data_IF_996670879809
#
_entry.id   IF_996670879809
#
_cell.length_a   1.000
_cell.length_b   1.000
_cell.length_c   1.000
_cell.angle_alpha   90.00
_cell.angle_beta   90.00
_cell.angle_gamma   90.00
#
_symmetry.space_group_name_H-M   'P 1'
#
loop_
_entity.id
_entity.type
_entity.pdbx_description
1 polymer ?
#
# COMPACT_ATOMS: atom_id res chain seq x y z
N UNK A 1 22.06 10.59 -4.52
CA UNK A 1 21.38 9.66 -3.98
C UNK A 1 20.91 8.07 -4.88
N UNK A 2 20.97 7.19 -4.35
CA UNK A 2 20.15 6.18 -5.58
C UNK A 2 19.31 6.59 -5.78
N UNK A 3 18.96 6.48 -7.22
CA UNK A 3 18.00 6.57 -8.13
C UNK A 3 16.47 5.89 -7.93
N UNK A 4 17.04 4.51 -7.50
CA UNK A 4 15.47 3.46 -7.15
C UNK A 4 16.15 2.68 -6.04
N UNK A 5 15.29 2.57 -5.39
CA UNK A 5 15.26 1.51 -4.14
C UNK A 5 14.20 0.64 -4.35
N UNK A 6 15.11 -0.63 -3.89
CA UNK A 6 13.46 -1.67 -3.54
C UNK A 6 12.99 -1.84 -2.17
N UNK A 7 11.84 -1.78 -2.47
CA UNK A 7 10.95 -2.04 -1.11
C UNK A 7 9.84 -3.54 -1.53
N UNK A 8 10.71 -4.36 -0.09
CA UNK A 8 9.73 -5.96 -0.29
C UNK A 8 8.68 -5.86 0.46
N UNK A 9 7.38 -6.65 0.48
CA UNK A 9 6.34 -6.30 1.03
C UNK A 9 6.05 -7.52 1.65
N UNK A 10 5.29 -7.49 3.08
CA UNK A 10 4.78 -8.72 3.78
C UNK A 10 3.18 -8.23 3.83
N UNK A 11 2.54 -9.40 2.65
CA UNK A 11 1.42 -9.56 2.69
C UNK A 11 0.83 -10.48 3.90
N UNK A 12 -0.27 -10.43 4.36
CA UNK A 12 -0.78 -10.98 5.47
C UNK A 12 -2.05 -11.23 5.37
N UNK A 13 -2.91 -12.43 5.56
CA UNK A 13 -4.06 -13.32 5.24
C UNK A 13 -4.09 -14.21 5.81
N UNK A 14 -5.17 -13.92 6.88
CA UNK A 14 -5.50 -14.93 7.99
C UNK A 14 -4.71 -15.19 9.06
N UNK A 15 -3.39 -13.91 9.56
CA UNK A 15 -1.93 -14.34 9.90
C UNK A 15 -1.16 -14.98 9.37
N UNK A 16 -1.14 -15.18 8.60
CA UNK A 16 -0.13 -15.86 7.66
C UNK A 16 0.68 -15.19 6.48
N UNK A 17 1.71 -15.15 5.69
CA UNK A 17 2.21 -14.50 4.91
C UNK A 17 2.13 -15.55 3.61
N UNK A 18 1.31 -14.61 2.98
CA UNK A 18 0.76 -15.23 1.36
C UNK A 18 0.87 -13.78 0.25
N UNK A 19 1.04 -14.64 -0.90
CA UNK A 19 1.15 -14.14 -1.99
C UNK A 19 -0.09 -14.38 -2.18
N UNK A 20 -1.08 -13.45 -2.80
CA UNK A 20 -1.95 -13.44 -3.73
C UNK A 20 -2.10 -13.57 -4.86
N UNK A 21 -2.95 -13.83 -5.74
CA UNK A 21 -3.50 -13.63 -6.94
C UNK A 21 -4.26 -12.09 -7.50
N UNK A 22 -3.79 -11.05 -7.59
CA UNK A 22 -4.48 -10.22 -7.78
C UNK A 22 -6.01 -10.34 -8.07
N UNK A 23 -6.90 -9.82 -8.09
CA UNK A 23 -8.36 -10.00 -7.83
C UNK A 23 -9.14 -11.19 -7.15
N UNK A 24 -8.61 -12.01 -6.73
CA UNK A 24 -9.17 -13.50 -6.72
C UNK A 24 -9.52 -13.58 -5.22
N UNK A 25 -9.12 -12.42 -3.96
CA UNK A 25 -10.11 -12.17 -2.89
C UNK A 25 -11.03 -11.68 -3.36
N UNK A 26 -12.26 -13.15 -2.97
CA UNK A 26 -13.54 -12.78 -2.41
C UNK A 26 -13.99 -13.11 -1.23
N UNK A 27 -14.45 -12.12 -0.15
CA UNK A 27 -15.38 -12.65 1.04
C UNK A 27 -16.62 -13.71 1.00
N UNK A 28 -17.00 -13.10 -0.23
CA UNK A 28 -17.88 -14.51 -0.35
C UNK A 28 -17.93 -15.86 -0.71
N UNK A 29 -16.58 -15.88 -1.18
CA UNK A 29 -16.37 -16.99 -2.23
C UNK A 29 -14.63 -17.51 -1.67
N UNK A 30 -14.25 -17.34 0.15
CA UNK A 30 -12.98 -18.00 0.37
C UNK A 30 -12.28 -19.30 -0.22
N UNK A 31 -13.20 -20.07 -0.90
CA UNK A 31 -12.68 -21.32 -1.79
C UNK A 31 -12.21 -20.82 -2.94
N UNK A 32 -12.11 -19.68 -3.60
CA UNK A 32 -12.13 -19.60 -5.13
C UNK A 32 -10.53 -18.61 -4.67
N UNK A 33 -10.46 -17.98 -3.47
CA UNK A 33 -9.07 -17.44 -3.44
C UNK A 33 -7.62 -17.42 -3.73
N UNK A 34 -7.56 -17.84 -4.97
CA UNK A 34 -5.75 -18.33 -5.35
C UNK A 34 -4.37 -17.72 -4.94
N UNK A 35 -3.63 -18.40 -4.09
CA UNK A 35 -2.60 -18.16 -3.37
C UNK A 35 -1.45 -18.72 -4.78
N UNK A 36 -0.49 -18.37 -4.80
CA UNK A 36 0.83 -18.33 -5.73
C UNK A 36 1.79 -19.03 -4.41
N UNK A 37 1.37 -18.63 -3.39
CA UNK A 37 2.62 -18.69 -2.14
C UNK A 37 1.59 -18.90 -0.87
N UNK A 38 1.85 -19.63 0.32
CA UNK A 38 1.39 -19.68 1.60
C UNK A 38 3.23 -20.20 1.98
N UNK A 39 3.39 -19.11 2.94
CA UNK A 39 5.11 -19.06 3.58
C UNK A 39 4.97 -20.00 4.87
N UNK A 40 5.40 -21.17 5.35
CA UNK A 40 5.86 -22.03 6.07
C UNK A 40 6.29 -21.23 7.45
N UNK A 41 6.72 -19.61 6.90
CA UNK A 41 7.81 -18.57 7.69
C UNK A 41 6.93 -18.10 8.90
N UNK A 42 7.49 -17.36 9.97
CA UNK A 42 6.13 -16.55 10.75
C UNK A 42 6.29 -14.89 10.10
N UNK A 43 5.68 -14.53 10.14
CA UNK A 43 5.75 -12.33 9.84
C UNK A 43 7.10 -12.20 10.03
N UNK A 44 7.53 -12.55 11.99
CA UNK A 44 8.57 -11.84 11.96
C UNK A 44 9.99 -12.26 11.53
N UNK A 45 9.84 -13.52 11.12
CA UNK A 45 10.90 -14.23 9.98
C UNK A 45 11.38 -13.20 9.43
N UNK A 46 10.38 -12.46 8.02
CA UNK A 46 10.59 -11.72 7.02
C UNK A 46 11.13 -10.50 7.28
N UNK A 47 10.14 -9.90 8.60
CA UNK A 47 10.75 -8.54 9.23
C UNK A 47 11.94 -8.21 9.13
N UNK A 48 12.42 -9.60 10.37
CA UNK A 48 14.14 -9.69 10.24
C UNK A 48 15.01 -9.73 9.25
N UNK A 49 14.36 -10.42 8.57
CA UNK A 49 15.25 -10.40 7.01
C UNK A 49 15.12 -8.88 6.78
N UNK A 50 14.23 -8.58 6.27
CA UNK A 50 14.22 -6.95 6.25
C UNK A 50 15.21 -5.76 6.90
N UNK A 51 15.02 -6.09 7.63
CA UNK A 51 16.10 -5.62 8.93
C UNK A 51 17.52 -5.85 8.64
N UNK A 52 17.87 -6.95 8.68
CA UNK A 52 19.34 -7.58 8.44
C UNK A 52 19.61 -7.05 7.00
N UNK A 53 19.23 -6.55 6.21
CA UNK A 53 19.21 -6.08 5.13
C UNK A 53 18.98 -4.28 4.58
N UNK A 54 18.64 -4.34 5.64
CA UNK A 54 18.11 -2.45 5.79
C UNK A 54 17.28 -2.44 5.16
N UNK A 55 16.00 -2.74 4.54
CA UNK A 55 15.34 -2.63 3.37
C UNK A 55 14.28 -1.76 4.47
N UNK A 56 14.69 -0.38 4.49
CA UNK A 56 13.52 0.71 4.89
C UNK A 56 12.45 1.14 3.98
N UNK A 57 11.23 1.02 4.36
CA UNK A 57 10.44 1.68 3.81
C UNK A 57 9.50 0.62 3.00
N UNK A 58 9.94 -0.94 3.75
CA UNK A 58 9.37 -2.09 3.42
C UNK A 58 7.99 -2.14 3.69
N UNK A 59 7.25 -2.74 3.41
CA UNK A 59 5.47 -2.62 3.58
C UNK A 59 4.97 -4.18 4.38
N UNK A 60 4.14 -3.56 5.18
CA UNK A 60 3.02 -5.12 5.96
C UNK A 60 2.12 -4.48 5.68
N UNK A 61 1.13 -5.14 4.81
CA UNK A 61 -0.02 -5.73 4.24
C UNK A 61 -1.13 -6.09 5.10
N UNK A 62 -1.84 -5.55 5.44
CA UNK A 62 -3.20 -6.20 5.72
C UNK A 62 -4.31 -6.94 5.24
N UNK A 63 -4.53 -7.91 4.49
CA UNK A 63 -5.51 -8.29 3.62
C UNK A 63 -6.60 -9.15 4.02
N UNK A 64 -7.85 -8.19 4.68
CA UNK A 64 -9.01 -8.60 5.94
C UNK A 64 -8.38 -8.49 6.96
N UNK A 65 -9.83 -9.04 7.83
CA UNK A 65 -9.32 -8.97 9.10
C UNK A 65 -8.63 -10.20 9.88
N UNK A 66 -8.27 -10.47 10.81
CA UNK A 66 -7.51 -11.42 11.54
C UNK A 66 -6.11 -11.10 11.32
N UNK A 67 -5.07 -9.95 10.95
CA UNK A 67 -3.88 -9.92 10.60
C UNK A 67 -3.09 -9.20 11.72
N UNK A 68 -4.27 -8.58 12.69
CA UNK A 68 -3.16 -7.52 13.40
C UNK A 68 -2.71 -8.25 14.68
N UNK A 69 -1.90 -9.09 15.16
CA UNK A 69 -1.64 -9.94 15.86
C UNK A 69 -0.41 -10.31 15.14
N UNK A 70 -0.38 -10.54 13.95
CA UNK A 70 0.92 -10.64 12.93
C UNK A 70 1.50 -9.39 12.31
N UNK A 71 0.77 -8.45 12.22
CA UNK A 71 1.53 -7.28 11.64
C UNK A 71 1.98 -6.43 12.93
N UNK A 72 1.71 -6.62 14.54
CA UNK A 72 2.06 -6.20 15.88
C UNK A 72 3.42 -6.89 16.04
N UNK A 73 3.81 -8.33 15.63
CA UNK A 73 5.01 -9.23 15.27
C UNK A 73 5.72 -9.10 14.72
N UNK A 74 5.10 -8.37 13.26
CA UNK A 74 6.47 -7.77 11.98
C UNK A 74 7.06 -6.62 13.23
N UNK A 75 5.92 -5.62 13.15
CA UNK A 75 6.85 -4.05 13.75
C UNK A 75 7.38 -4.17 15.13
N UNK A 76 7.38 -5.08 15.60
CA UNK A 76 7.94 -5.28 17.29
C UNK A 76 9.13 -5.90 16.47
N UNK A 77 9.27 -6.63 15.47
CA UNK A 77 10.44 -7.01 15.46
C UNK A 77 11.72 -6.43 15.06
N UNK A 78 11.34 -5.22 14.42
CA UNK A 78 11.77 -3.93 13.72
C UNK A 78 11.01 -2.59 13.68
N UNK A 79 11.18 -2.03 15.16
CA UNK A 79 10.39 -0.84 15.08
C UNK A 79 10.76 0.06 14.76
N UNK A 80 9.86 1.11 13.61
CA UNK A 80 10.67 2.19 12.75
C UNK A 80 11.26 1.52 11.63
N UNK A 81 10.93 0.38 11.55
CA UNK A 81 11.42 0.56 9.91
C UNK A 81 10.45 -0.06 8.73
N UNK A 82 9.03 -0.44 9.26
CA UNK A 82 8.06 -0.63 8.17
C UNK A 82 6.76 0.07 8.25
N UNK A 83 6.24 0.26 7.26
CA UNK A 83 5.05 0.88 6.69
C UNK A 83 4.19 -0.21 6.80
N UNK A 84 3.09 0.01 7.62
CA UNK A 84 1.71 -1.00 7.98
C UNK A 84 0.49 -0.14 7.13
N UNK A 85 -0.30 -1.33 6.11
CA UNK A 85 -1.50 -0.60 5.21
C UNK A 85 -2.60 -2.07 5.41
N UNK A 86 -3.78 -1.77 4.95
CA UNK A 86 -4.45 -2.49 5.40
C UNK A 86 -5.79 -2.07 6.74
N UNK A 87 -6.65 -1.40 6.34
CA UNK A 87 -7.83 -1.03 7.20
C UNK A 87 -7.57 -0.21 7.99
N UNK A 88 -6.72 0.73 7.66
CA UNK A 88 -5.88 1.90 8.20
C UNK A 88 -7.09 3.34 8.29
N UNK A 89 -7.64 3.55 9.84
CA UNK A 89 -8.47 4.77 9.57
C UNK A 89 -7.77 6.01 10.76
N UNK A 90 -8.52 6.67 10.77
CA UNK A 90 -8.20 8.08 11.57
C UNK A 90 -8.58 7.39 13.17
N UNK A 91 -9.63 6.12 13.33
CA UNK A 91 -9.26 6.18 15.16
C UNK A 91 -7.71 5.48 15.06
N UNK A 92 -7.55 4.33 14.10
CA UNK A 92 -6.51 3.54 14.41
C UNK A 92 -5.02 3.54 14.03
N UNK A 93 -5.09 5.00 13.34
CA UNK A 93 -3.70 5.01 12.95
C UNK A 93 -2.39 5.53 13.73
N UNK A 94 -2.47 6.29 15.34
CA UNK A 94 -1.76 6.45 15.89
C UNK A 94 -1.49 5.00 16.90
N UNK A 95 -2.21 4.66 16.75
CA UNK A 95 -2.35 2.81 17.86
C UNK A 95 -1.50 2.36 16.94
N UNK A 96 -1.31 2.16 15.30
CA UNK A 96 -0.29 1.54 14.31
C UNK A 96 0.77 2.10 14.95
N UNK A 97 1.02 3.38 14.49
CA UNK A 97 2.49 4.36 15.02
C UNK A 97 3.06 3.63 16.17
N UNK A 98 2.12 3.56 17.72
CA UNK A 98 3.19 3.43 18.84
C UNK A 98 2.94 1.72 18.65
N UNK A 99 2.90 1.02 17.99
CA UNK A 99 2.64 -0.49 17.73
C UNK A 99 4.27 -0.52 17.10
N UNK A 100 5.03 0.29 16.52
CA UNK A 100 6.26 0.34 16.21
C UNK A 100 5.92 0.62 14.53
N UNK A 101 4.86 1.25 13.96
CA UNK A 101 5.33 1.35 12.41
C UNK A 101 5.33 2.58 12.04
N UNK A 102 6.62 2.74 11.14
CA UNK A 102 7.44 3.95 10.62
C UNK A 102 6.22 4.72 10.09
N UNK A 103 5.11 4.26 9.33
CA UNK A 103 4.60 5.05 8.60
C UNK A 103 2.95 3.98 8.54
N UNK A 104 2.10 4.55 8.30
CA UNK A 104 0.62 3.90 7.68
C UNK A 104 0.62 4.39 6.08
N UNK A 105 0.22 3.51 5.78
CA UNK A 105 0.20 3.13 4.59
C UNK A 105 -2.01 3.37 4.29
N UNK A 106 -2.47 4.68 3.79
CA UNK A 106 -3.64 4.47 3.77
C UNK A 106 -4.39 4.65 2.49
N UNK A 107 -5.45 4.47 2.14
CA UNK A 107 -6.18 4.15 0.76
C UNK A 107 -7.63 4.04 1.14
N UNK A 108 -8.80 3.43 1.73
CA UNK A 108 -10.02 3.31 1.21
C UNK A 108 -10.52 4.08 2.40
N UNK A 109 -9.82 4.29 3.60
CA UNK A 109 -10.89 5.32 4.31
C UNK A 109 -10.65 6.76 3.77
N UNK A 110 -9.55 7.37 2.62
CA UNK A 110 -9.98 8.62 1.83
C UNK A 110 -11.19 8.54 0.95
N UNK A 111 -12.10 7.61 0.95
CA UNK A 111 -12.77 7.20 -0.54
C UNK A 111 -13.88 6.66 -0.11
N UNK A 112 -14.69 7.22 1.36
CA UNK A 112 -16.49 6.92 1.53
C UNK A 112 -17.21 6.81 0.00
N UNK A 113 -17.77 6.05 0.49
CA UNK A 113 -18.59 5.48 -1.09
C UNK A 113 -18.14 6.07 -2.45
N UNK A 114 -17.05 5.36 -2.71
CA UNK A 114 -15.79 5.88 -3.82
C UNK A 114 -15.50 7.23 -4.52
N UNK A 115 -15.77 7.86 -3.63
CA UNK A 115 -15.68 9.52 -2.95
C UNK A 115 -14.09 9.86 -2.43
N UNK A 116 -13.52 10.61 -3.34
CA UNK A 116 -12.36 11.20 -2.22
C UNK A 116 -12.39 11.90 -1.80
N UNK A 117 -12.29 12.24 -0.12
CA UNK A 117 -12.41 12.97 0.98
C UNK A 117 -11.43 13.41 0.98
N UNK A 118 -11.10 14.78 0.46
CA UNK A 118 -9.83 15.62 1.40
C UNK A 118 -9.89 16.19 2.84
N UNK A 119 -11.04 16.23 3.21
CA UNK A 119 -11.16 16.66 4.66
C UNK A 119 -11.11 15.35 5.70
N UNK A 120 -10.79 14.04 5.08
CA UNK A 120 -10.37 12.90 6.23
C UNK A 120 -8.91 12.46 6.01
N UNK A 121 -8.09 13.07 4.46
CA UNK A 121 -6.69 12.89 4.60
C UNK A 121 -6.37 14.56 5.23
N UNK A 122 -6.52 15.39 5.49
CA UNK A 122 -6.34 16.83 6.23
C UNK A 122 -6.62 16.59 7.96
N UNK A 123 -7.30 15.96 8.13
CA UNK A 123 -7.82 15.32 9.41
C UNK A 123 -6.27 14.00 9.71
N UNK A 124 -6.79 13.57 9.29
CA UNK A 124 -5.57 12.25 9.48
C UNK A 124 -4.09 13.13 9.54
N UNK A 125 -3.68 13.91 8.51
CA UNK A 125 -2.54 14.61 8.61
C UNK A 125 -2.43 15.45 9.71
N UNK A 126 -3.35 16.08 10.09
CA UNK A 126 -3.09 17.17 11.54
C UNK A 126 -3.54 15.91 12.70
N UNK A 127 -4.03 14.73 12.62
CA UNK A 127 -3.67 14.01 13.73
C UNK A 127 -2.52 13.54 14.15
N UNK A 128 -1.84 12.98 13.32
CA UNK A 128 -0.24 12.14 12.98
C UNK A 128 0.68 12.79 12.80
N UNK A 129 0.44 13.21 11.53
CA UNK A 129 1.68 14.43 10.87
C UNK A 129 1.91 13.84 9.78
N UNK A 130 2.32 14.46 8.50
CA UNK A 130 2.04 14.02 7.29
C UNK A 130 3.39 12.85 6.97
N UNK A 131 4.32 13.48 7.81
CA UNK A 131 5.36 12.78 7.73
C UNK A 131 5.41 11.33 7.92
N UNK A 132 3.98 10.89 8.51
CA UNK A 132 3.94 9.25 9.39
C UNK A 132 2.70 8.80 8.16
N UNK A 133 2.49 9.39 7.13
CA UNK A 133 1.00 9.15 5.92
C UNK A 133 2.52 8.67 4.93
N UNK A 134 1.63 7.44 4.20
CA UNK A 134 1.50 6.80 3.05
C UNK A 134 0.36 7.18 1.78
N UNK A 135 0.17 7.82 1.45
CA UNK A 135 -0.94 7.82 0.83
C UNK A 135 -1.19 6.44 -0.64
N UNK A 136 -1.99 5.79 -0.49
CA UNK A 136 -1.71 4.30 -1.30
C UNK A 136 -2.92 4.93 -2.44
N UNK A 137 -2.82 5.13 -3.84
CA UNK A 137 -3.56 5.17 -4.90
C UNK A 137 -2.90 4.64 -6.10
N UNK A 138 -3.53 3.43 -5.60
CA UNK A 138 -3.60 2.10 -6.63
C UNK A 138 -4.74 2.75 -7.77
N UNK A 139 -4.52 2.25 -9.03
CA UNK A 139 -5.50 2.81 -9.85
C UNK A 139 -5.31 1.24 -11.23
N UNK A 140 -6.29 1.90 -12.08
CA UNK A 140 -6.90 1.09 -13.28
C UNK A 140 -6.82 1.70 -14.71
N UNK A 141 -6.29 1.37 -15.69
CA UNK A 141 -6.51 2.13 -17.06
C UNK A 141 -8.06 2.12 -17.11
N UNK A 142 -8.61 3.63 -17.89
CA UNK A 142 -9.74 3.64 -18.25
C UNK A 142 -9.34 4.85 -19.56
N UNK A 143 -9.39 4.09 -20.08
CA UNK A 143 -9.31 4.88 -21.90
C UNK A 143 -7.76 5.27 -21.99
N UNK A 144 -7.78 6.89 -22.16
CA UNK A 144 -6.18 7.35 -21.39
C UNK A 144 -6.39 7.99 -20.12
N UNK A 145 -6.48 7.32 -19.47
CA UNK A 145 -6.17 7.84 -18.00
C UNK A 145 -6.38 7.07 -16.70
N UNK A 146 -5.66 7.10 -15.89
CA UNK A 146 -5.67 6.31 -14.74
C UNK A 146 -6.77 6.83 -13.65
N UNK A 147 -7.49 5.93 -13.35
CA UNK A 147 -8.43 6.11 -11.92
C UNK A 147 -8.07 4.95 -11.19
N UNK A 148 -8.32 5.82 -9.80
CA UNK A 148 -7.63 5.13 -8.47
C UNK A 148 -8.85 4.20 -8.09
N UNK A 149 -8.26 2.83 -7.84
CA UNK A 149 -9.16 1.95 -7.27
C UNK A 149 -9.33 0.92 -6.02
N UNK A 150 -10.02 1.20 -5.40
CA UNK A 150 -9.90 0.79 -3.67
C UNK A 150 -10.47 -0.57 -3.75
N UNK A 151 -11.05 -1.42 -2.58
CA UNK A 151 -11.28 -2.53 -2.03
C UNK A 151 -11.01 -3.52 -3.31
N UNK A 152 -9.51 -3.65 -2.65
CA UNK A 152 -8.71 -4.83 -3.92
C UNK A 152 -9.01 -4.85 -5.00
N UNK A 153 -8.99 -3.23 -5.57
CA UNK A 153 -9.00 -2.50 -7.12
C UNK A 153 -10.50 -3.16 -7.75
N UNK A 154 -11.21 -3.87 -7.07
CA UNK A 154 -12.68 -4.09 -6.94
C UNK A 154 -13.46 -2.59 -8.09
N UNK A 155 -13.16 -1.72 -6.71
CA UNK A 155 -13.94 -0.33 -6.55
C UNK A 155 -13.53 0.75 -7.35
N UNK A 156 -13.97 1.48 -8.25
CA UNK A 156 -13.60 2.47 -9.25
C UNK A 156 -13.75 3.61 -8.46
N UNK A 157 -13.10 4.40 -8.35
CA UNK A 157 -13.42 5.92 -7.47
C UNK A 157 -13.69 7.27 -7.96
N UNK A 158 -13.77 8.23 -7.89
CA UNK A 158 -14.31 9.75 -8.97
C UNK A 158 -12.88 10.32 -9.12
N UNK A 159 -11.69 10.07 -8.34
CA UNK A 159 -10.38 10.61 -8.69
C UNK A 159 -9.38 9.72 -9.67
N UNK A 160 -9.03 10.94 -10.48
CA UNK A 160 -8.33 10.73 -11.33
C UNK A 160 -6.71 10.73 -11.20
N UNK A 161 -5.43 10.33 -11.53
CA UNK A 161 -3.89 10.39 -11.01
C UNK A 161 -3.45 11.11 -11.92
N UNK A 162 -3.06 12.23 -11.92
CA UNK A 162 -2.30 13.07 -12.57
C UNK A 162 -1.68 14.47 -12.00
N UNK A 163 -0.91 15.05 -12.40
CA UNK A 163 -0.10 16.18 -11.69
C UNK A 163 -0.67 16.64 -10.51
N UNK A 164 -2.10 17.29 -10.98
CA UNK A 164 -2.79 18.07 -9.88
C UNK A 164 -3.50 17.53 -8.70
N UNK A 165 -3.78 16.02 -9.11
CA UNK A 165 -3.87 15.23 -7.59
C UNK A 165 -3.05 14.71 -6.89
N UNK A 166 -1.68 14.34 -7.48
CA UNK A 166 -1.01 14.01 -6.82
C UNK A 166 -0.08 15.02 -5.68
N UNK A 167 -0.41 16.07 -6.42
CA UNK A 167 0.21 17.76 -5.70
C UNK A 167 -0.77 17.97 -4.88
N UNK A 168 -1.94 18.12 -4.87
CA UNK A 168 -2.94 18.24 -3.73
C UNK A 168 -2.51 17.27 -2.59
N UNK A 169 -2.23 15.85 -2.55
CA UNK A 169 -2.18 14.98 -1.83
C UNK A 169 -0.75 15.03 -1.11
N UNK A 170 0.19 15.57 -1.85
CA UNK A 170 1.47 15.78 -1.32
C UNK A 170 1.72 16.76 -0.29
N UNK A 171 0.37 17.55 -0.27
CA UNK A 171 0.38 18.72 1.10
C UNK A 171 0.36 18.30 1.98
N UNK A 172 -0.48 16.73 2.12
CA UNK A 172 -0.81 15.93 3.34
C UNK A 172 -0.15 14.67 3.84
N UNK A 173 0.47 14.24 2.49
CA UNK A 173 1.26 12.88 3.45
C UNK A 173 2.85 12.85 2.79
N UNK A 174 3.28 12.03 3.01
CA UNK A 174 5.31 12.16 2.95
C UNK A 174 5.34 11.14 2.20
N UNK A 175 4.94 10.29 1.65
CA UNK A 175 5.11 9.57 0.36
C UNK A 175 3.58 8.52 -0.08
N UNK A 176 4.00 8.06 -2.08
CA UNK A 176 3.00 7.97 -2.09
C UNK A 176 3.69 6.00 -2.18
N UNK A 177 2.46 5.43 -2.60
CA UNK A 177 2.35 4.10 -3.29
C UNK A 177 1.43 3.75 -4.14
N UNK A 178 1.28 3.39 -4.88
CA UNK A 178 0.79 3.58 -6.53
C UNK A 178 1.01 1.99 -7.36
N UNK A 179 -0.05 1.54 -7.61
CA UNK A 179 -0.23 -0.34 -7.96
C UNK A 179 -0.91 0.29 -8.97
N UNK A 180 -0.18 -0.25 -10.87
CA UNK A 180 -0.98 -0.26 -11.35
C UNK A 180 -1.77 -1.77 -11.66
N UNK A 181 -2.95 -2.25 -10.93
CA UNK A 181 -3.59 -3.02 -10.94
C UNK A 181 -3.96 -4.23 -12.36
N UNK A 182 -3.92 -3.48 -13.36
CA UNK A 182 -3.75 -3.77 -14.78
C UNK A 182 -2.52 -4.80 -15.24
N UNK A 183 -1.87 -4.67 -14.80
CA UNK A 183 -0.41 -5.23 -14.93
C UNK A 183 -0.09 -6.06 -13.56
N UNK A 184 -0.78 -6.26 -12.69
CA UNK A 184 -0.80 -6.69 -11.15
C UNK A 184 -0.44 -8.70 -11.47
N UNK A 185 0.20 -9.41 -11.31
CA UNK A 185 0.24 -10.62 -11.17
C UNK A 185 0.15 -11.40 -12.77
N UNK A 186 0.61 -11.10 -13.61
CA UNK A 186 0.66 -10.83 -15.22
C UNK A 186 2.23 -11.36 -15.32
N UNK A 187 3.33 -10.45 -14.64
CA UNK A 187 4.77 -10.94 -15.01
C UNK A 187 5.01 -10.48 -16.18
N UNK A 188 4.36 -9.27 -16.79
CA UNK A 188 4.38 -9.12 -18.30
C UNK A 188 4.77 -7.38 -18.19
N UNK A 189 5.38 -7.39 -17.16
CA UNK A 189 6.31 -5.62 -16.68
C UNK A 189 5.56 -4.70 -16.30
N UNK A 190 5.98 -3.48 -16.18
CA UNK A 190 5.59 -2.20 -15.70
C UNK A 190 4.85 -1.52 -16.15
N UNK A 191 3.61 -0.64 -15.78
CA UNK A 191 2.77 0.32 -16.71
C UNK A 191 4.29 1.36 -16.95
N UNK A 192 4.71 1.36 -18.29
CA UNK A 192 5.75 2.33 -18.82
C UNK A 192 5.21 3.50 -18.75
N UNK A 193 4.09 4.23 -19.09
CA UNK A 193 3.62 5.38 -19.54
C UNK A 193 2.98 6.03 -18.13
N UNK A 194 2.30 5.04 -17.02
CA UNK A 194 2.41 5.78 -16.05
C UNK A 194 3.41 5.94 -15.18
N UNK A 195 4.75 5.13 -15.08
CA UNK A 195 6.20 5.26 -14.46
C UNK A 195 6.70 6.77 -15.06
N UNK A 196 6.72 6.70 -16.43
CA UNK A 196 7.04 7.76 -17.20
C UNK A 196 6.48 9.37 -16.90
N UNK A 197 5.09 9.16 -16.49
CA UNK A 197 4.78 10.32 -16.07
C UNK A 197 4.69 10.30 -14.38
N UNK A 198 4.43 9.56 -13.85
CA UNK A 198 5.10 9.68 -12.10
C UNK A 198 6.57 10.31 -11.97
N UNK A 199 6.99 10.00 -12.82
CA UNK A 199 8.48 10.91 -12.86
C UNK A 199 8.88 11.98 -13.30
N UNK A 200 7.72 12.60 -13.96
CA UNK A 200 7.13 13.92 -13.77
C UNK A 200 6.46 14.80 -12.86
N UNK A 201 5.77 13.70 -12.44
CA UNK A 201 4.55 14.30 -11.77
C UNK A 201 4.82 14.76 -10.07
N UNK A 202 5.57 13.88 -9.56
CA UNK A 202 5.68 13.18 -8.14
C UNK A 202 6.74 14.14 -7.81
N UNK A 203 6.70 14.92 -6.61
CA UNK A 203 7.61 15.68 -5.87
C UNK A 203 7.76 15.05 -4.50
N UNK A 204 7.62 13.94 -3.95
CA UNK A 204 8.03 13.28 -2.89
C UNK A 204 8.17 11.77 -3.39
N UNK A 205 8.86 11.20 -2.44
CA UNK A 205 9.19 9.69 -2.22
C UNK A 205 7.95 9.29 -2.48
N UNK A 206 8.11 8.19 -3.97
CA UNK A 206 7.24 6.96 -4.47
C UNK A 206 7.42 5.96 -4.61
N UNK A 207 6.60 5.24 -4.52
CA UNK A 207 6.86 3.41 -4.68
C UNK A 207 5.65 3.50 -5.46
N UNK A 208 6.19 2.79 -7.05
CA UNK A 208 5.73 1.80 -7.58
C UNK A 208 5.94 0.38 -7.48
N UNK A 209 4.41 -0.44 -7.51
CA UNK A 209 4.32 -1.72 -7.32
C UNK A 209 3.48 -2.32 -8.48
N UNK A 210 3.18 -3.99 -8.57
CA UNK A 210 2.83 -4.68 -9.76
C UNK A 210 3.98 -4.58 -10.89
N UNK A 211 3.74 -5.59 -11.31
CA UNK A 211 4.17 -6.08 -12.57
C UNK A 211 5.79 -6.10 -13.20
N UNK A 212 6.42 -6.06 -12.22
CA UNK A 212 8.08 -6.52 -11.80
C UNK A 212 8.22 -7.70 -11.94
N UNK A 213 8.85 -8.09 -13.07
CA UNK A 213 9.34 -9.51 -13.72
C UNK A 213 11.29 -9.13 -13.18
N UNK A 214 11.34 -10.13 -12.90
CA UNK A 214 13.53 -9.96 -12.19
C UNK A 214 13.84 -11.54 -12.64
#
# INVERSE_FOLDING_TARGET
>A
MPKTKFRPCIDLHNGQVKQIVGGSLNESSPSELKTNFVSSEKPSYYANLYKLHNLTGAHVIKLGPGNDDAAKECLTTWPGGLQIGGGITLDNAEAWLNAGAEKVIVTSYLFPDAKFSLNRLQELSARIGKENIVVDVSCRKRENKWVVAMNKWQTMTDMEINEGSLRLLSDYCSEFLIHAADVEGLCQGIDIELVECLGKWVTIPTTYAGGANC
#
